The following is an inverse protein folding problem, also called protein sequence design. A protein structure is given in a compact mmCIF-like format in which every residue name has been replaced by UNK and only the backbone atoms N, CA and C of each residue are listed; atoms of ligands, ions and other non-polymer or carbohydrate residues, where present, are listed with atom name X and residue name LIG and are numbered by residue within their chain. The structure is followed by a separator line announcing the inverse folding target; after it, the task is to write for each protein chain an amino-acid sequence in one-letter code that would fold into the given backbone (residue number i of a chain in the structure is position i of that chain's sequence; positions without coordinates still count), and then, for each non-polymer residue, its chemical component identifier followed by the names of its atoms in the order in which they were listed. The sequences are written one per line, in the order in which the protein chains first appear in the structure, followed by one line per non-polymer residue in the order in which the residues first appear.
data_IF_101638087978
#
_entry.id   IF_101638087978
#
_cell.length_a   1.000
_cell.length_b   1.000
_cell.length_c   1.000
_cell.angle_alpha   90.00
_cell.angle_beta   90.00
_cell.angle_gamma   90.00
#
_symmetry.space_group_name_H-M   'P 1'
#
loop_
_entity.id
_entity.type
_entity.pdbx_description
1 polymer ?
#
# COMPACT_ATOMS: atom_id res chain seq x y z
N UNK A 1 5.42 -55.23 -18.13
CA UNK A 1 3.68 -54.25 -18.50
C UNK A 1 3.65 -53.65 -19.38
N UNK A 2 3.34 -54.20 -20.42
CA UNK A 2 2.83 -53.15 -21.86
C UNK A 2 1.56 -52.62 -21.65
N UNK A 3 1.81 -51.05 -21.78
CA UNK A 3 0.87 -50.29 -21.48
C UNK A 3 -0.18 -49.89 -22.71
N UNK A 4 -1.04 -50.15 -22.71
CA UNK A 4 -2.61 -50.37 -23.88
C UNK A 4 -1.98 -49.36 -24.46
N UNK A 5 -2.19 -49.81 -25.91
CA UNK A 5 -2.17 -48.52 -27.54
C UNK A 5 -2.81 -47.64 -27.98
N UNK A 6 -3.84 -47.54 -26.73
CA UNK A 6 -5.06 -47.22 -27.26
C UNK A 6 -5.40 -45.76 -26.59
N UNK A 7 -4.30 -44.96 -26.46
CA UNK A 7 -4.81 -43.70 -25.85
C UNK A 7 -5.01 -42.75 -27.09
N UNK A 8 -6.15 -42.12 -28.25
CA UNK A 8 -6.47 -41.68 -29.00
C UNK A 8 -6.68 -40.43 -28.56
N UNK A 9 -5.93 -39.14 -28.88
CA UNK A 9 -5.76 -37.96 -28.63
C UNK A 9 -7.01 -37.03 -28.85
N UNK A 10 -7.81 -37.75 -29.92
CA UNK A 10 -8.94 -36.92 -30.15
C UNK A 10 -9.65 -36.48 -28.92
N UNK A 11 -9.97 -37.39 -27.72
CA UNK A 11 -10.85 -37.38 -26.70
C UNK A 11 -10.55 -36.48 -26.03
N UNK A 12 -8.67 -36.15 -26.01
CA UNK A 12 -8.18 -35.56 -25.00
C UNK A 12 -8.23 -33.82 -25.43
N UNK A 13 -8.69 -33.85 -26.53
CA UNK A 13 -8.71 -32.60 -27.24
C UNK A 13 -10.71 -32.00 -26.69
N UNK A 14 -11.54 -33.51 -27.18
CA UNK A 14 -12.51 -32.66 -26.87
C UNK A 14 -13.25 -32.09 -25.47
N UNK A 15 -11.94 -33.44 -24.01
CA UNK A 15 -12.18 -33.08 -22.97
C UNK A 15 -11.98 -31.80 -22.87
N UNK A 16 -10.26 -31.36 -23.00
CA UNK A 16 -10.01 -30.12 -23.03
C UNK A 16 -10.81 -28.54 -23.40
N UNK A 17 -11.75 -29.00 -24.50
CA UNK A 17 -12.78 -28.35 -24.99
C UNK A 17 -13.91 -27.93 -24.07
N UNK A 18 -14.25 -28.64 -23.97
CA UNK A 18 -15.61 -29.02 -23.04
C UNK A 18 -14.78 -27.77 -21.14
N UNK A 19 -13.67 -28.22 -20.86
CA UNK A 19 -13.20 -27.60 -19.94
C UNK A 19 -13.34 -26.26 -20.48
N UNK A 20 -12.41 -25.81 -20.78
CA UNK A 20 -12.87 -24.56 -21.45
C UNK A 20 -13.92 -24.01 -21.72
N UNK A 21 -15.20 -24.46 -21.93
CA UNK A 21 -16.47 -23.99 -22.56
C UNK A 21 -17.18 -23.71 -20.64
N UNK A 22 -16.90 -24.78 -20.16
CA UNK A 22 -17.18 -24.85 -18.88
C UNK A 22 -16.95 -23.45 -17.84
N UNK A 23 -15.23 -23.50 -18.15
CA UNK A 23 -14.64 -22.58 -17.55
C UNK A 23 -15.01 -20.95 -18.60
N UNK A 24 -15.59 -21.10 -19.64
CA UNK A 24 -16.04 -19.86 -19.90
C UNK A 24 -17.38 -19.13 -19.48
N UNK A 25 -18.21 -20.41 -19.71
CA UNK A 25 -19.64 -20.21 -18.97
C UNK A 25 -19.66 -19.98 -17.68
N UNK A 26 -18.68 -20.59 -16.48
CA UNK A 26 -18.38 -19.95 -15.32
C UNK A 26 -18.07 -18.29 -15.03
N UNK A 27 -16.98 -17.90 -15.88
CA UNK A 27 -16.80 -16.70 -15.81
C UNK A 27 -17.38 -15.87 -16.50
N UNK A 28 -18.50 -16.02 -17.63
CA UNK A 28 -19.36 -15.11 -18.30
C UNK A 28 -21.03 -14.97 -17.35
N UNK A 29 -21.76 -16.07 -16.62
CA UNK A 29 -22.70 -16.54 -16.04
C UNK A 29 -22.63 -16.37 -14.82
N UNK A 30 -21.75 -17.01 -13.84
CA UNK A 30 -21.43 -16.81 -12.14
C UNK A 30 -20.42 -15.47 -12.27
N UNK A 31 -19.76 -15.29 -12.61
CA UNK A 31 -18.80 -13.79 -12.46
C UNK A 31 -20.30 -12.45 -12.61
N UNK A 32 -20.91 -12.33 -13.08
CA UNK A 32 -21.85 -11.26 -12.93
C UNK A 32 -23.02 -11.12 -11.87
N UNK A 33 -23.27 -12.39 -11.67
CA UNK A 33 -24.05 -13.04 -10.74
C UNK A 33 -23.59 -12.94 -9.20
N UNK A 34 -22.48 -13.34 -8.76
CA UNK A 34 -21.72 -12.97 -8.06
C UNK A 34 -21.04 -11.56 -7.47
N UNK A 35 -20.72 -11.04 -8.54
CA UNK A 35 -20.40 -9.54 -8.52
C UNK A 35 -21.49 -8.58 -8.05
N UNK A 36 -23.22 -8.96 -8.34
CA UNK A 36 -24.07 -8.28 -7.81
C UNK A 36 -23.94 -8.70 -6.75
N UNK A 37 -24.25 -9.66 -5.86
CA UNK A 37 -24.20 -10.36 -4.84
C UNK A 37 -23.76 -9.65 -3.83
N UNK A 38 -22.15 -9.64 -4.37
CA UNK A 38 -20.81 -9.09 -3.62
C UNK A 38 -21.08 -7.62 -3.31
N UNK A 39 -21.81 -6.65 -4.33
CA UNK A 39 -21.74 -5.11 -4.28
C UNK A 39 -22.94 -4.98 -3.29
N UNK A 40 -24.24 -6.12 -3.47
CA UNK A 40 -25.12 -5.64 -2.57
C UNK A 40 -24.93 -6.39 -1.47
N UNK A 41 -24.03 -6.42 -1.00
CA UNK A 41 -23.30 -6.76 0.30
C UNK A 41 -22.61 -5.96 0.62
N UNK A 42 -21.90 -5.44 -0.16
CA UNK A 42 -20.78 -4.26 -0.08
C UNK A 42 -21.50 -2.89 0.51
N UNK A 43 -22.51 -2.35 -0.11
CA UNK A 43 -23.34 -1.11 0.77
C UNK A 43 -23.40 -0.97 1.67
N UNK A 44 -24.42 -2.08 2.61
CA UNK A 44 -24.68 -1.94 4.09
C UNK A 44 -23.47 -2.18 4.61
N UNK A 45 -22.61 -3.45 4.53
CA UNK A 45 -21.18 -3.42 5.06
C UNK A 45 -20.54 -1.83 5.42
N UNK A 46 -20.06 -1.24 4.37
CA UNK A 46 -19.45 -0.25 3.94
C UNK A 46 -20.38 0.81 4.43
N UNK A 47 -21.96 1.24 4.84
CA UNK A 47 -22.40 1.98 5.36
C UNK A 47 -22.64 1.96 7.20
N UNK A 48 -22.02 0.15 7.84
CA UNK A 48 -22.37 0.31 8.90
C UNK A 48 -20.59 0.54 9.32
N UNK A 49 -19.07 0.37 8.36
CA UNK A 49 -17.87 1.00 8.29
C UNK A 49 -18.18 2.33 8.42
N UNK A 50 -18.43 3.28 7.52
CA UNK A 50 -18.30 4.55 7.92
C UNK A 50 -19.01 5.01 9.00
N UNK A 51 -20.80 4.76 9.39
CA UNK A 51 -21.33 5.13 10.33
C UNK A 51 -20.63 4.57 11.69
N UNK A 52 -20.18 3.57 11.85
CA UNK A 52 -19.00 3.39 13.02
C UNK A 52 -17.86 4.15 13.53
N UNK A 53 -17.40 4.47 12.33
CA UNK A 53 -16.12 5.72 12.47
C UNK A 53 -16.89 6.92 12.68
N UNK A 54 -17.91 7.26 12.22
CA UNK A 54 -18.74 8.94 12.81
C UNK A 54 -19.17 8.85 13.70
N UNK A 55 -19.94 7.26 14.43
CA UNK A 55 -20.09 6.92 15.60
C UNK A 55 -19.38 7.27 16.68
N UNK A 56 -17.94 6.64 16.48
CA UNK A 56 -16.88 6.81 17.33
C UNK A 56 -16.45 8.05 17.63
N UNK A 57 -16.22 9.14 16.50
CA UNK A 57 -16.08 10.01 16.33
C UNK A 57 -16.77 10.98 17.45
N UNK A 58 -18.33 10.69 17.24
CA UNK A 58 -19.35 11.39 17.93
C UNK A 58 -19.09 10.41 19.78
N UNK A 59 -18.87 9.74 19.98
CA UNK A 59 -18.52 9.02 21.21
C UNK A 59 -17.26 9.96 21.88
N UNK A 60 -16.15 10.22 21.11
CA UNK A 60 -15.23 10.70 21.74
C UNK A 60 -15.45 12.35 22.31
N UNK A 61 -16.04 12.69 21.65
CA UNK A 61 -16.91 14.35 22.12
C UNK A 61 -17.16 14.27 23.49
N UNK A 62 -18.13 13.22 23.90
CA UNK A 62 -18.56 13.36 24.78
C UNK A 62 -18.61 12.22 26.21
N UNK A 63 -17.55 11.91 26.03
CA UNK A 63 -17.06 10.69 26.88
C UNK A 63 -16.13 10.61 27.83
N UNK A 64 -16.16 10.76 29.13
CA UNK A 64 -14.84 11.28 30.09
C UNK A 64 -13.33 10.73 29.02
N UNK A 65 -12.42 11.20 29.46
CA UNK A 65 -11.27 10.92 29.07
C UNK A 65 -10.73 9.58 29.70
N UNK A 66 -11.00 8.45 30.87
CA UNK A 66 -11.08 7.72 31.43
C UNK A 66 -11.68 6.55 30.47
N UNK A 67 -12.41 6.60 29.96
CA UNK A 67 -13.19 5.47 29.08
C UNK A 67 -12.67 5.44 27.56
N UNK A 68 -11.93 6.50 27.27
CA UNK A 68 -11.46 6.60 26.01
C UNK A 68 -10.95 5.43 25.57
N UNK A 69 -9.76 5.24 26.29
CA UNK A 69 -8.83 3.73 25.93
C UNK A 69 -9.90 2.35 25.63
N UNK A 70 -11.23 2.31 26.95
CA UNK A 70 -11.86 1.07 26.48
C UNK A 70 -12.46 1.27 25.29
N UNK A 71 -13.06 2.53 24.47
CA UNK A 71 -14.01 3.06 23.80
C UNK A 71 -12.78 2.37 22.10
N UNK A 72 -11.76 3.39 22.36
CA UNK A 72 -10.55 3.22 21.02
C UNK A 72 -10.74 1.01 21.16
N UNK A 73 -10.23 0.52 22.24
CA UNK A 73 -10.16 -0.89 21.76
C UNK A 73 -11.08 -1.43 20.72
N UNK A 74 -12.21 -0.97 21.46
CA UNK A 74 -13.94 -1.91 20.49
C UNK A 74 -13.81 -1.08 19.26
N UNK A 75 -13.75 -0.10 19.18
CA UNK A 75 -13.83 0.81 18.15
C UNK A 75 -11.97 0.00 17.21
N UNK A 76 -11.39 -0.19 17.62
CA UNK A 76 -9.86 -1.15 16.37
C UNK A 76 -10.71 -2.21 16.32
N UNK A 77 -11.29 -3.13 16.97
CA UNK A 77 -11.59 -4.36 16.91
C UNK A 77 -13.23 -4.19 15.88
N UNK A 78 -13.79 -3.26 15.79
CA UNK A 78 -14.68 -3.95 14.95
C UNK A 78 -14.70 -2.69 13.85
N UNK A 79 -13.87 -1.87 13.82
CA UNK A 79 -13.01 -1.50 12.56
C UNK A 79 -11.88 -2.61 12.07
N UNK A 80 -11.61 -3.26 12.52
CA UNK A 80 -11.11 -4.49 11.91
C UNK A 80 -11.53 -5.62 11.39
N UNK A 81 -12.44 -6.09 11.84
CA UNK A 81 -13.67 -6.78 11.97
C UNK A 81 -14.09 -6.68 10.54
N UNK A 82 -14.92 -5.19 10.18
CA UNK A 82 -15.91 -5.00 9.40
C UNK A 82 -14.62 -4.94 7.63
N UNK A 83 -13.27 -4.37 8.24
CA UNK A 83 -12.39 -4.29 7.22
C UNK A 83 -12.38 -5.45 6.44
N UNK A 84 -11.60 -6.45 7.38
CA UNK A 84 -11.38 -8.20 7.01
C UNK A 84 -12.69 -8.67 6.32
N UNK A 85 -13.98 -8.14 6.69
CA UNK A 85 -15.13 -8.85 5.70
C UNK A 85 -15.44 -8.17 4.32
N UNK A 86 -15.14 -6.80 3.83
CA UNK A 86 -14.96 -6.32 2.84
C UNK A 86 -13.61 -6.71 2.20
N UNK A 87 -12.59 -6.85 3.19
CA UNK A 87 -11.65 -7.38 1.68
C UNK A 87 -11.99 -8.76 1.11
N UNK A 88 -12.81 -9.45 2.37
CA UNK A 88 -13.27 -10.49 1.58
C UNK A 88 -14.26 -10.61 1.19
N UNK A 89 -15.11 -10.37 1.20
CA UNK A 89 -16.02 -9.60 0.18
C UNK A 89 -15.51 -9.06 -1.85
N UNK A 90 -14.65 -8.35 -1.39
CA UNK A 90 -13.52 -8.43 -2.79
C UNK A 90 -13.17 -9.43 -3.01
N UNK A 91 -12.95 -10.41 -2.41
CA UNK A 91 -11.61 -11.62 -2.79
C UNK A 91 -10.49 -11.67 -2.70
N UNK A 92 -10.24 -10.77 -1.74
CA UNK A 92 -8.63 -10.48 -1.48
C UNK A 92 -7.97 -11.67 -0.36
N UNK A 93 -8.41 -12.77 -1.14
CA UNK A 93 -8.09 -13.92 -0.52
C UNK A 93 -6.61 -14.20 0.02
N UNK A 94 -5.53 -13.45 -0.79
CA UNK A 94 -4.27 -13.88 -1.03
C UNK A 94 -3.18 -12.44 -1.17
N UNK A 95 -3.25 -12.19 0.35
CA UNK A 95 -2.03 -11.24 -0.08
C UNK A 95 -0.25 -12.06 0.41
N UNK A 96 -0.14 -11.10 -0.49
CA UNK A 96 1.34 -12.02 -0.81
C UNK A 96 2.76 -10.73 -0.16
N UNK A 97 2.74 -11.15 1.18
CA UNK A 97 3.86 -10.18 1.65
C UNK A 97 5.15 -10.57 1.27
N UNK A 98 5.70 -9.96 1.14
CA UNK A 98 7.82 -9.54 0.08
C UNK A 98 8.04 -8.75 0.45
N UNK A 99 8.32 -9.05 2.02
CA UNK A 99 9.67 -7.94 2.14
C UNK A 99 10.62 -7.85 1.13
N UNK A 100 11.26 -6.79 0.85
CA UNK A 100 12.51 -6.35 0.20
C UNK A 100 13.54 -5.89 0.58
N UNK A 101 14.42 -6.68 1.46
CA UNK A 101 15.65 -6.21 1.77
C UNK A 101 16.34 -6.09 0.89
N UNK A 102 17.04 -4.82 0.00
CA UNK A 102 17.78 -4.28 -0.81
C UNK A 102 19.54 -5.25 -0.73
N UNK A 103 19.82 -6.20 -0.83
CA UNK A 103 20.97 -6.37 -0.87
C UNK A 103 21.87 -5.79 -1.35
N UNK A 104 21.68 -4.58 -3.09
CA UNK A 104 22.28 -4.22 -3.32
C UNK A 104 23.42 -2.91 -3.30
N UNK A 105 23.43 -2.66 -1.62
CA UNK A 105 24.35 -1.79 -1.59
C UNK A 105 25.60 -1.85 -1.38
N UNK A 106 25.98 -3.31 -1.23
CA UNK A 106 27.43 -3.40 -1.39
C UNK A 106 28.34 -3.94 -2.63
N UNK A 107 27.37 -4.24 -4.12
CA UNK A 107 27.49 -5.02 -4.85
C UNK A 107 27.91 -4.28 -6.02
N UNK A 108 27.81 -2.95 -5.89
CA UNK A 108 27.94 -1.94 -7.50
C UNK A 108 29.65 -1.84 -7.25
N UNK A 109 30.52 -1.98 -6.42
CA UNK A 109 31.75 -1.87 -6.06
C UNK A 109 32.29 -3.03 -7.25
N UNK A 110 32.22 -4.75 -7.25
CA UNK A 110 32.50 -5.34 -7.23
C UNK A 110 32.78 -5.95 -8.46
N UNK A 111 31.34 -4.90 -9.32
CA UNK A 111 31.41 -5.14 -10.79
C UNK A 111 32.48 -4.96 -12.27
N UNK A 112 33.46 -3.76 -10.91
CA UNK A 112 34.39 -2.78 -11.85
C UNK A 112 35.64 -3.76 -12.02
N UNK A 113 35.75 -4.56 -11.49
CA UNK A 113 37.22 -5.53 -11.60
C UNK A 113 36.82 -6.70 -12.55
N UNK A 114 36.21 -7.30 -13.03
CA UNK A 114 35.86 -8.37 -13.45
C UNK A 114 36.43 -9.05 -14.76
N UNK A 115 37.10 -7.41 -15.70
CA UNK A 115 36.43 -7.41 -17.55
C UNK A 115 37.67 -7.91 -17.45
N UNK A 116 38.55 -8.22 -16.71
CA UNK A 116 40.66 -9.07 -17.73
C UNK A 116 41.10 -10.06 -16.22
N UNK A 117 40.29 -11.18 -16.93
CA UNK A 117 41.58 -12.19 -16.81
C UNK A 117 40.31 -13.92 -17.37
N UNK A 118 41.77 -14.42 -18.66
CA UNK A 118 41.46 -15.80 -19.13
C UNK A 118 41.21 -16.80 -18.21
N UNK A 119 40.14 -17.71 -18.67
CA UNK A 119 40.13 -19.03 -18.93
C UNK A 119 40.75 -19.95 -17.76
N UNK A 120 41.29 -19.66 -17.02
CA UNK A 120 41.48 -20.69 -15.63
C UNK A 120 40.77 -20.69 -14.53
N UNK A 121 39.91 -19.28 -14.42
CA UNK A 121 38.65 -19.44 -13.37
C UNK A 121 37.60 -19.96 -13.63
N UNK A 122 37.29 -20.94 -14.36
CA UNK A 122 36.36 -21.24 -14.84
C UNK A 122 35.85 -22.37 -12.92
N UNK A 123 36.66 -23.30 -12.54
CA UNK A 123 36.30 -23.72 -11.69
C UNK A 123 36.70 -22.42 -10.23
N UNK A 124 36.90 -21.49 -10.00
CA UNK A 124 36.59 -20.75 -9.05
C UNK A 124 35.61 -19.69 -8.95
N UNK A 125 34.90 -19.43 -10.17
CA UNK A 125 33.57 -18.50 -10.82
C UNK A 125 32.48 -19.60 -10.83
N UNK A 126 32.55 -21.33 -10.74
CA UNK A 126 31.84 -22.10 -10.40
C UNK A 126 31.79 -22.13 -9.26
N UNK A 127 32.49 -22.29 -7.79
CA UNK A 127 32.11 -22.05 -6.44
C UNK A 127 31.87 -20.47 -6.34
N UNK A 128 31.81 -19.59 -6.64
CA UNK A 128 31.81 -18.51 -6.47
C UNK A 128 30.45 -17.66 -6.56
N UNK A 129 29.65 -18.68 -8.19
CA UNK A 129 28.63 -18.46 -8.28
C UNK A 129 27.72 -19.25 -7.48
N UNK A 130 28.12 -20.29 -6.92
CA UNK A 130 27.83 -21.14 -5.69
C UNK A 130 27.42 -20.52 -4.45
N UNK A 131 28.60 -19.91 -3.90
CA UNK A 131 28.90 -19.22 -2.94
C UNK A 131 27.19 -17.96 -2.83
N UNK A 132 27.75 -17.33 -4.00
CA UNK A 132 26.59 -16.48 -4.06
C UNK A 132 24.88 -16.73 -4.26
N UNK A 133 24.79 -18.04 -4.70
CA UNK A 133 23.80 -18.88 -4.77
C UNK A 133 23.34 -18.97 -2.93
N UNK A 134 24.18 -19.64 -2.35
CA UNK A 134 23.80 -20.07 -0.97
C UNK A 134 23.39 -18.65 -0.26
N UNK A 135 24.59 -17.49 0.05
CA UNK A 135 23.72 -16.22 0.37
C UNK A 135 22.52 -15.48 -0.41
N UNK A 136 22.54 -15.05 -1.53
CA UNK A 136 21.03 -15.22 -1.55
C UNK A 136 19.88 -16.15 -1.71
N UNK A 137 20.15 -17.79 -0.85
CA UNK A 137 18.99 -18.19 -0.52
C UNK A 137 19.00 -18.29 1.10
N UNK A 138 19.84 -17.76 1.51
CA UNK A 138 19.90 -17.48 3.24
C UNK A 138 19.46 -16.55 3.18
N UNK A 139 19.47 -15.29 2.92
CA UNK A 139 19.01 -13.86 2.45
C UNK A 139 17.29 -14.10 2.30
N UNK A 140 17.37 -15.22 1.16
CA UNK A 140 15.79 -15.55 1.15
C UNK A 140 14.98 -15.79 2.17
N UNK A 141 16.26 -16.65 3.10
CA UNK A 141 15.40 -17.72 4.15
C UNK A 141 15.29 -16.51 5.17
N UNK A 142 15.91 -16.03 5.39
CA UNK A 142 16.34 -14.42 6.55
C UNK A 142 14.80 -13.75 6.10
N UNK A 143 14.64 -13.59 4.47
CA UNK A 143 13.17 -12.84 4.43
C UNK A 143 11.88 -13.29 4.27
N UNK A 144 11.50 -14.43 4.61
CA UNK A 144 10.33 -15.05 5.05
C UNK A 144 10.22 -15.63 6.51
N UNK A 145 11.04 -14.79 7.32
CA UNK A 145 10.63 -14.02 8.67
C UNK A 145 9.78 -13.15 8.01
N UNK A 146 8.41 -13.02 8.20
CA UNK A 146 7.81 -12.25 8.57
C UNK A 146 8.06 -11.32 9.71
N UNK A 147 8.78 -10.58 9.38
CA UNK A 147 8.89 -9.56 10.73
C UNK A 147 7.57 -8.91 10.45
N UNK A 148 6.56 -9.39 11.54
CA UNK A 148 5.47 -8.92 12.22
C UNK A 148 5.59 -7.45 12.90
N UNK A 149 6.05 -6.37 11.85
CA UNK A 149 6.20 -5.58 12.52
C UNK A 149 4.91 -4.43 12.92
N UNK A 150 5.47 -4.48 14.68
CA UNK A 150 4.39 -3.84 15.51
C UNK A 150 4.37 -2.33 15.22
N UNK A 151 3.44 -1.92 14.89
CA UNK A 151 3.12 -0.72 14.68
C UNK A 151 2.87 0.30 16.22
N UNK A 152 3.50 1.48 16.83
CA UNK A 152 2.51 1.88 17.83
C UNK A 152 2.05 2.84 17.31
N UNK A 153 1.33 3.75 18.44
CA UNK A 153 0.66 4.82 18.77
C UNK A 153 1.42 6.26 18.36
N UNK A 154 1.18 7.05 16.59
CA UNK A 154 2.17 8.14 16.76
C UNK A 154 3.37 7.72 15.37
N UNK A 155 3.17 6.05 15.71
CA UNK A 155 4.26 5.98 14.09
C UNK A 155 3.77 5.96 12.77
N UNK A 156 4.15 6.35 12.20
CA UNK A 156 4.24 6.93 10.44
C UNK A 156 4.34 6.10 9.40
N UNK A 157 3.67 5.49 9.23
CA UNK A 157 3.03 5.01 7.87
C UNK A 157 3.14 6.06 6.29
N UNK A 158 3.97 5.77 5.54
CA UNK A 158 4.40 6.46 4.73
C UNK A 158 3.57 5.59 3.16
N UNK A 159 2.94 5.85 2.59
CA UNK A 159 2.39 4.82 1.25
C UNK A 159 1.88 5.59 0.43
N UNK A 160 2.76 4.74 -0.79
CA UNK A 160 1.87 5.04 -2.13
C UNK A 160 0.60 5.05 -2.03
N UNK A 161 -0.10 5.11 -2.96
CA UNK A 161 -1.94 5.06 -3.16
C UNK A 161 -2.18 5.06 -4.18
N UNK A 162 -2.91 3.59 -4.44
CA UNK A 162 -3.26 3.17 -6.12
C UNK A 162 -4.93 3.01 -6.31
N UNK A 163 -5.38 2.42 -4.96
CA UNK A 163 -6.89 2.28 -4.92
C UNK A 163 -7.50 2.16 -3.91
N UNK A 164 -8.81 2.07 -3.01
CA UNK A 164 -9.28 2.09 -2.12
C UNK A 164 -8.54 0.40 -0.67
N UNK A 165 -8.20 -0.40 -1.69
CA UNK A 165 -7.73 -1.62 -1.27
C UNK A 165 -6.40 -1.19 0.05
N UNK A 166 -5.72 -0.48 -0.34
CA UNK A 166 -4.32 0.00 0.66
C UNK A 166 -5.62 0.39 1.72
N UNK A 167 -6.43 1.20 2.02
CA UNK A 167 -7.13 1.88 3.14
C UNK A 167 -7.89 1.04 3.95
N UNK A 168 -8.24 -0.36 3.27
CA UNK A 168 -8.77 -1.42 3.97
C UNK A 168 -8.18 -1.88 4.52
N UNK A 169 -6.68 -2.58 3.49
CA UNK A 169 -5.34 -3.58 4.20
C UNK A 169 -4.78 -2.73 5.51
N UNK A 170 -4.61 -1.53 5.14
CA UNK A 170 -4.15 -0.55 6.41
C UNK A 170 -5.27 -0.30 7.63
N UNK A 171 -6.27 -0.48 7.42
CA UNK A 171 -7.44 -0.53 8.69
C UNK A 171 -7.20 -1.71 9.33
N UNK A 172 -7.47 -2.92 8.57
CA UNK A 172 -7.16 -4.11 9.22
C UNK A 172 -5.88 -4.39 9.75
N UNK A 173 -5.16 -3.71 9.75
CA UNK A 173 -3.66 -4.44 9.68
C UNK A 173 -3.40 -3.43 11.21
N UNK A 174 -3.82 -2.27 10.90
CA UNK A 174 -3.04 -0.89 11.80
C UNK A 174 -4.14 -0.10 13.14
N UNK A 175 -5.44 -0.16 12.05
CA UNK A 175 -6.20 0.64 12.94
C UNK A 175 -5.73 2.41 12.89
N UNK A 176 -5.66 2.97 11.58
CA UNK A 176 -4.69 3.89 11.63
C UNK A 176 -5.23 5.06 11.88
N UNK A 177 -4.63 6.48 12.09
CA UNK A 177 -6.03 7.70 11.54
C UNK A 177 -5.07 7.90 10.25
N UNK A 178 -6.09 7.91 9.42
CA UNK A 178 -5.99 8.39 8.07
C UNK A 178 -5.29 10.11 7.60
N UNK A 179 -4.55 10.41 6.99
CA UNK A 179 -4.53 12.09 6.43
C UNK A 179 -5.01 12.75 5.38
N UNK A 180 -5.61 13.32 5.57
CA UNK A 180 -6.23 14.63 3.94
C UNK A 180 -4.54 15.70 4.03
N UNK A 181 -4.44 15.65 3.05
CA UNK A 181 -3.20 16.76 2.56
C UNK A 181 -3.92 17.93 2.36
N UNK A 182 -3.55 19.46 3.04
CA UNK A 182 -3.91 20.79 3.08
C UNK A 182 -3.42 21.37 2.33
N UNK A 183 -3.85 22.55 1.90
CA UNK A 183 -3.20 23.61 0.57
C UNK A 183 -1.67 23.91 1.72
N UNK A 184 -1.76 24.23 3.25
CA UNK A 184 -1.01 24.93 3.48
C UNK A 184 0.01 23.51 3.51
N UNK A 185 1.72 23.99 3.24
CA UNK A 185 2.68 22.99 3.41
C UNK A 185 3.27 22.62 5.09
N UNK A 186 3.46 21.50 4.90
CA UNK A 186 3.08 20.65 6.74
C UNK A 186 2.30 20.98 7.38
N UNK A 187 0.81 21.20 7.02
CA UNK A 187 -0.58 20.81 7.54
C UNK A 187 -0.99 19.75 6.72
N UNK A 188 -1.54 18.83 7.51
CA UNK A 188 -3.14 17.64 7.30
C UNK A 188 -4.00 17.74 7.89
N UNK A 189 -4.88 17.03 7.90
CA UNK A 189 -6.33 16.70 8.24
C UNK A 189 -6.76 15.14 8.53
N UNK A 190 -6.48 14.69 9.79
CA UNK A 190 -6.92 13.82 10.39
C UNK A 190 -8.26 13.43 10.37
N UNK A 191 -8.19 12.13 9.09
CA UNK A 191 -9.90 11.77 8.05
C UNK A 191 -10.35 10.11 8.86
N UNK A 192 -11.61 10.07 8.98
CA UNK A 192 -11.46 8.49 9.42
C UNK A 192 -11.08 7.79 7.85
N UNK A 193 -11.49 6.25 8.35
CA UNK A 193 -11.26 5.30 7.42
C UNK A 193 -12.38 5.32 6.45
N UNK A 194 -13.49 5.28 6.60
CA UNK A 194 -14.86 5.68 5.76
C UNK A 194 -14.10 6.80 5.18
N UNK A 195 -14.17 8.17 5.45
CA UNK A 195 -13.97 9.22 4.67
C UNK A 195 -12.65 8.70 3.66
N UNK A 196 -11.73 8.51 4.11
CA UNK A 196 -10.63 7.91 3.57
C UNK A 196 -11.11 7.15 1.59
N UNK A 197 -11.96 6.48 2.22
CA UNK A 197 -12.03 5.46 1.06
C UNK A 197 -13.51 6.40 0.28
N UNK A 198 -14.34 7.60 0.58
CA UNK A 198 -15.23 8.45 -0.12
C UNK A 198 -14.25 9.27 -0.94
N UNK A 199 -13.32 9.71 -0.04
CA UNK A 199 -12.55 10.74 -0.69
C UNK A 199 -11.82 10.23 -2.24
N UNK A 200 -11.32 8.56 -1.96
CA UNK A 200 -10.69 7.68 -3.02
C UNK A 200 -11.64 7.49 -3.69
N UNK A 201 -13.06 6.96 -4.19
CA UNK A 201 -13.49 6.88 -4.79
C UNK A 201 -14.06 8.38 -5.46
N UNK A 202 -14.61 8.86 -4.74
CA UNK A 202 -15.04 10.56 -5.38
C UNK A 202 -13.74 11.31 -6.17
N UNK A 203 -12.84 11.08 -6.13
CA UNK A 203 -11.74 11.44 -6.15
C UNK A 203 -11.62 13.29 -5.54
N UNK A 204 -11.73 13.04 -4.24
CA UNK A 204 -12.08 14.43 -3.55
C UNK A 204 -10.73 14.66 -2.84
N UNK A 205 -9.37 13.77 -3.30
CA UNK A 205 -8.08 14.29 -2.21
C UNK A 205 -7.86 15.67 -2.87
N UNK A 206 -8.46 16.47 -2.75
CA UNK A 206 -8.14 18.14 -3.08
C UNK A 206 -7.75 18.76 -1.66
N UNK A 207 -6.97 19.07 -1.06
CA UNK A 207 -6.75 20.22 -0.85
C UNK A 207 -8.08 21.44 -0.62
N UNK A 208 -9.28 20.57 -0.12
CA UNK A 208 -10.17 21.68 -0.01
C UNK A 208 -9.92 22.84 1.44
N UNK A 209 -10.43 24.14 1.24
CA UNK A 209 -10.49 25.29 2.26
C UNK A 209 -10.60 24.23 3.90
N UNK A 210 -10.30 22.99 4.11
CA UNK A 210 -10.21 22.71 5.57
C UNK A 210 -9.92 23.11 6.45
N UNK A 211 -10.87 24.31 7.47
CA UNK A 211 -11.03 24.74 8.88
C UNK A 211 -9.79 23.91 9.57
N UNK A 212 -9.99 22.47 9.49
CA UNK A 212 -9.27 21.61 10.34
C UNK A 212 -8.18 21.56 10.01
N UNK A 213 -7.03 22.11 9.48
CA UNK A 213 -5.86 21.77 9.43
C UNK A 213 -4.90 22.12 10.26
N UNK A 214 -3.94 20.89 10.62
CA UNK A 214 -3.02 21.22 11.74
C UNK A 214 -1.76 20.51 11.35
N UNK A 215 -0.65 21.12 11.89
CA UNK A 215 0.68 21.11 11.71
C UNK A 215 0.97 19.63 11.96
N UNK A 216 1.64 18.61 11.02
CA UNK A 216 1.84 17.20 11.10
C UNK A 216 2.62 17.06 12.14
N UNK A 217 3.05 17.96 12.83
CA UNK A 217 3.71 17.63 13.76
C UNK A 217 2.53 17.17 15.37
N UNK A 218 1.25 18.11 15.75
CA UNK A 218 0.57 18.65 16.61
C UNK A 218 -0.37 17.01 16.17
N UNK A 219 -0.53 16.44 15.14
CA UNK A 219 -1.48 15.55 14.75
C UNK A 219 -0.71 13.97 15.38
N UNK A 220 0.95 13.79 14.97
CA UNK A 220 1.86 12.82 15.85
C UNK A 220 1.69 12.56 17.54
N UNK A 221 2.18 13.82 17.96
CA UNK A 221 1.80 14.27 19.29
C UNK A 221 0.55 13.80 20.02
N UNK A 222 -0.78 14.40 19.42
CA UNK A 222 -2.17 14.32 19.77
C UNK A 222 -2.22 12.50 19.66
N UNK A 223 -1.73 11.64 18.50
CA UNK A 223 -2.06 10.43 18.30
C UNK A 223 -1.17 9.76 19.31
N UNK A 224 -0.13 9.81 19.69
CA UNK A 224 0.52 9.39 20.83
C UNK A 224 0.23 9.98 22.03
N UNK A 225 0.01 10.55 22.85
CA UNK A 225 -1.02 10.96 23.93
C UNK A 225 -2.81 10.61 24.48
N UNK A 226 -3.24 10.57 22.46
CA UNK A 226 -4.30 9.99 22.38
C UNK A 226 -4.71 8.61 22.40
N UNK A 227 -3.35 7.60 22.47
CA UNK A 227 -3.10 6.27 21.77
C UNK A 227 -3.82 6.53 20.34
N UNK A 228 -3.94 6.90 19.33
CA UNK A 228 -4.91 6.73 18.28
C UNK A 228 -4.82 5.66 17.47
N UNK A 229 -3.44 5.15 17.22
CA UNK A 229 -2.72 4.22 16.19
C UNK A 229 -1.68 5.03 15.91
N UNK A 230 -1.08 4.24 14.54
CA UNK A 230 -0.01 5.14 13.65
C UNK A 230 -1.14 6.17 12.79
N UNK A 231 0.09 7.06 12.26
CA UNK A 231 -0.69 7.83 11.22
C UNK A 231 -0.61 7.69 9.61
N UNK A 232 -0.92 7.15 8.99
CA UNK A 232 -0.87 6.78 7.54
C UNK A 232 -0.92 8.29 6.86
N UNK A 233 0.03 8.56 5.93
CA UNK A 233 0.35 9.42 4.65
C UNK A 233 0.51 9.16 3.64
N UNK A 234 -0.46 9.36 2.43
CA UNK A 234 -0.75 9.49 1.54
C UNK A 234 0.35 10.47 0.59
N UNK A 235 0.99 10.59 0.79
CA UNK A 235 2.44 11.73 0.66
C UNK A 235 1.48 12.27 -1.31
N UNK A 236 1.43 11.20 -2.11
CA UNK A 236 0.89 11.46 -3.73
C UNK A 236 -0.27 12.60 -3.27
N UNK A 237 -0.67 12.56 -2.69
CA UNK A 237 -2.23 13.78 -2.42
C UNK A 237 -3.24 13.17 -3.67
N UNK A 238 -3.30 11.85 -4.32
CA UNK A 238 -3.91 11.38 -5.14
C UNK A 238 -3.75 10.14 -5.46
N UNK A 239 -4.60 9.03 -6.11
CA UNK A 239 -4.24 7.94 -6.77
C UNK A 239 -3.21 7.90 -7.55
N UNK A 240 -2.33 6.98 -7.61
CA UNK A 240 -1.30 6.81 -8.90
C UNK A 240 -2.30 5.71 -9.62
N UNK A 241 -1.40 5.25 -10.86
CA UNK A 241 -1.55 4.16 -11.72
C UNK A 241 -0.66 2.76 -11.08
N UNK A 242 0.27 3.01 -10.37
CA UNK A 242 0.87 2.03 -9.92
C UNK A 242 2.00 1.57 -10.67
N UNK A 243 2.05 2.33 -12.02
CA UNK A 243 3.52 1.86 -12.72
C UNK A 243 4.57 3.10 -12.21
N UNK A 244 4.20 4.34 -11.65
CA UNK A 244 5.16 5.26 -11.04
C UNK A 244 4.21 5.92 -9.90
N UNK A 245 5.59 6.45 -9.02
CA UNK A 245 5.43 6.89 -7.94
C UNK A 245 4.93 8.18 -8.05
N UNK A 246 4.01 8.88 -7.90
CA UNK A 246 3.92 10.55 -8.05
C UNK A 246 4.87 11.28 -6.94
N UNK A 247 4.85 12.78 -7.64
CA UNK A 247 5.72 13.73 -6.96
C UNK A 247 5.05 13.66 -5.20
N UNK A 248 6.07 13.70 -4.01
CA UNK A 248 5.02 13.90 -3.00
C UNK A 248 4.70 15.52 -2.74
N UNK A 249 3.69 15.57 -2.28
CA UNK A 249 3.20 16.96 -1.54
C UNK A 249 3.87 17.32 -0.63
N UNK A 250 3.95 19.13 -0.45
CA UNK A 250 4.93 19.95 0.53
C UNK A 250 4.84 18.61 2.16
N UNK A 251 3.77 18.38 2.49
CA UNK A 251 3.10 17.13 3.63
C UNK A 251 4.14 17.36 4.75
N UNK A 252 5.62 16.70 4.30
CA UNK A 252 6.54 16.64 4.81
C UNK A 252 7.35 17.64 5.50
N UNK A 253 6.91 19.63 5.47
CA UNK A 253 7.49 20.82 5.28
C UNK A 253 7.82 20.49 6.40
N UNK A 254 8.64 21.00 7.75
CA UNK A 254 8.83 21.09 9.02
C UNK A 254 8.96 19.88 9.44
N UNK A 255 9.12 18.90 9.05
CA UNK A 255 9.23 17.45 9.55
C UNK A 255 9.94 17.02 11.01
N UNK A 256 11.40 17.53 9.89
CA UNK A 256 12.67 17.21 10.91
C UNK A 256 12.62 17.87 12.31
N UNK A 257 12.22 19.32 12.33
CA UNK A 257 12.00 20.14 13.38
C UNK A 257 11.61 19.19 14.80
N UNK A 258 10.32 18.30 14.44
CA UNK A 258 9.66 17.20 14.95
C UNK A 258 10.53 16.17 15.47
N UNK A 259 11.26 15.53 14.54
CA UNK A 259 12.10 14.37 15.03
C UNK A 259 13.16 14.67 15.68
N UNK A 260 13.91 15.88 15.95
CA UNK A 260 14.73 16.42 16.60
C UNK A 260 14.43 16.89 18.33
N UNK A 261 13.37 17.31 18.14
CA UNK A 261 12.53 17.92 19.82
C UNK A 261 12.23 16.88 20.63
N UNK A 262 11.44 15.48 20.04
CA UNK A 262 11.20 14.59 20.48
C UNK A 262 11.91 13.35 21.05
N UNK A 263 13.38 13.65 21.62
CA UNK A 263 14.25 12.21 21.87
C UNK A 263 13.50 11.40 22.73
N UNK A 264 12.61 11.50 23.11
CA UNK A 264 11.98 10.59 23.93
C UNK A 264 10.89 9.60 23.55
N UNK A 265 10.60 10.58 22.71
CA UNK A 265 9.19 9.61 21.66
C UNK A 265 9.40 9.50 20.17
N UNK A 266 10.37 8.16 19.84
CA UNK A 266 10.94 7.79 18.77
C UNK A 266 9.69 7.22 17.99
N UNK A 267 9.10 8.57 17.26
CA UNK A 267 8.15 7.90 16.31
C UNK A 267 8.48 7.15 15.21
N UNK A 268 8.43 5.90 14.60
CA UNK A 268 9.06 5.44 13.85
C UNK A 268 8.67 5.62 12.23
N UNK A 269 9.28 5.71 11.07
CA UNK A 269 8.66 6.19 9.92
C UNK A 269 8.74 4.42 9.46
N UNK A 270 7.71 4.72 9.11
CA UNK A 270 7.21 2.81 7.86
C UNK A 270 6.59 3.31 6.82
N UNK A 271 7.73 3.29 5.49
CA UNK A 271 7.53 2.90 4.17
C UNK A 271 6.98 1.77 4.01
N UNK A 272 5.64 1.71 2.99
CA UNK A 272 5.06 0.72 2.34
C UNK A 272 4.91 0.69 1.44
N UNK A 273 4.74 0.26 0.48
CA UNK A 273 4.39 0.19 -0.98
C UNK A 273 3.15 -1.01 -1.58
N UNK A 274 2.50 -0.63 -2.31
CA UNK A 274 1.20 -1.67 -2.70
C UNK A 274 1.70 -1.38 -4.10
N UNK A 275 1.81 -2.42 -4.88
CA UNK A 275 1.74 -2.84 -6.01
C UNK A 275 1.03 -4.08 -6.73
N UNK A 276 0.01 -3.56 -8.11
CA UNK A 276 -0.89 -4.18 -8.41
C UNK A 276 0.33 -4.86 -10.17
N UNK A 277 0.81 -6.28 -9.74
CA UNK A 277 1.32 -6.90 -10.65
C UNK A 277 0.51 -7.05 -12.02
N UNK A 278 0.92 -6.22 -13.34
CA UNK A 278 -0.02 -5.95 -14.20
C UNK A 278 -0.09 -7.27 -15.30
N UNK A 279 1.42 -7.82 -14.81
CA UNK A 279 1.94 -8.71 -16.32
C UNK A 279 1.25 -10.38 -15.96
N UNK A 280 0.41 -10.41 -14.69
CA UNK A 280 -0.61 -11.41 -14.59
C UNK A 280 -1.64 -11.02 -15.43
N UNK A 281 -1.92 -10.26 -16.08
CA UNK A 281 -3.29 -9.71 -16.54
C UNK A 281 -2.96 -9.55 -18.08
N UNK A 282 -2.14 -9.95 -19.16
CA UNK A 282 -2.16 -10.37 -20.45
C UNK A 282 -3.33 -10.97 -20.46
N UNK A 283 -4.41 -11.13 -19.61
CA UNK A 283 -5.57 -11.98 -20.31
C UNK A 283 -6.95 -11.02 -20.17
N UNK A 284 -6.91 -9.84 -20.27
CA UNK A 284 -7.64 -8.78 -20.33
C UNK A 284 -8.57 -8.59 -19.25
N UNK A 285 -7.83 -8.99 -17.96
CA UNK A 285 -8.79 -9.19 -16.50
C UNK A 285 -8.40 -7.69 -15.60
N UNK A 286 -9.44 -7.55 -15.09
CA UNK A 286 -9.37 -5.66 -14.48
C UNK A 286 -8.19 -5.83 -13.62
N UNK A 287 -7.73 -4.53 -12.77
CA UNK A 287 -6.11 -4.55 -11.88
C UNK A 287 -7.29 -3.71 -11.55
N UNK A 288 -7.26 -3.76 -9.71
CA UNK A 288 -7.84 -2.84 -8.81
C UNK A 288 -6.80 -1.94 -8.31
N UNK A 289 -6.74 -0.71 -9.93
CA UNK A 289 -5.98 0.59 -9.67
C UNK A 289 -7.08 1.39 -9.75
N UNK A 290 -7.23 2.64 -9.45
CA UNK A 290 -8.27 3.83 -9.38
C UNK A 290 -7.60 4.57 -9.23
N UNK A 291 -7.20 4.97 -10.51
CA UNK A 291 -6.61 6.40 -10.94
C UNK A 291 -7.25 7.24 -10.93
N UNK A 292 -8.24 6.73 -12.43
CA UNK A 292 -9.46 8.26 -13.05
C UNK A 292 -10.89 7.07 -13.10
N UNK A 293 -11.96 7.71 -13.22
CA UNK A 293 -13.29 6.93 -13.74
C UNK A 293 -14.27 7.20 -12.65
N UNK A 294 -15.51 6.22 -13.63
CA UNK A 294 -16.40 6.08 -12.35
C UNK A 294 -16.13 4.77 -11.53
N UNK A 295 -16.46 5.13 -10.15
CA UNK A 295 -16.44 4.84 -9.21
C UNK A 295 -17.32 3.66 -9.11
N UNK A 296 -18.29 3.41 -9.17
CA UNK A 296 -19.70 2.11 -9.28
C UNK A 296 -19.06 1.07 -10.44
N UNK A 297 -18.35 1.79 -11.86
CA UNK A 297 -17.88 0.66 -12.64
C UNK A 297 -16.80 -0.09 -12.24
N UNK A 298 -15.77 1.00 -11.41
CA UNK A 298 -14.40 0.45 -10.35
C UNK A 298 -14.73 -0.42 -9.54
N UNK A 299 -16.48 0.00 -8.31
CA UNK A 299 -16.02 -0.79 -7.83
C UNK A 299 -16.96 -2.54 -8.03
N UNK A 300 -17.77 -2.20 -8.82
CA UNK A 300 -18.45 -3.57 -9.82
C UNK A 300 -17.26 -4.52 -10.34
N UNK A 301 -16.12 -4.19 -10.78
CA UNK A 301 -15.42 -5.08 -11.47
C UNK A 301 -14.30 -5.60 -10.53
N UNK A 302 -14.08 -4.41 -9.53
CA UNK A 302 -13.44 -5.33 -8.32
C UNK A 302 -13.92 -6.57 -7.62
N UNK A 303 -15.37 -6.32 -7.60
CA UNK A 303 -16.17 -7.19 -6.84
C UNK A 303 -16.61 -8.76 -8.25
N UNK A 304 -16.38 -8.31 -9.44
CA UNK A 304 -16.51 -9.76 -10.51
C UNK A 304 -14.77 -10.15 -10.16
N UNK A 305 -14.07 -10.38 -9.90
CA UNK A 305 -13.38 -10.75 -9.48
C UNK A 305 -12.79 -11.44 -8.79
N UNK A 306 -12.90 -13.17 -9.25
CA UNK A 306 -13.25 -14.40 -7.70
C UNK A 306 -12.19 -14.04 -6.66
N UNK A 307 -11.09 -13.73 -7.55
CA UNK A 307 -9.60 -13.06 -6.50
C UNK A 307 -9.08 -11.77 -6.99
N UNK A 308 -8.46 -11.28 -6.47
CA UNK A 308 -7.86 -9.86 -6.18
C UNK A 308 -6.26 -10.48 -5.84
N UNK A 309 -5.32 -9.89 -5.84
CA UNK A 309 -3.92 -9.92 -5.83
C UNK A 309 -3.01 -8.57 -5.47
N UNK A 310 -2.87 -8.40 -4.72
CA UNK A 310 -1.83 -7.17 -4.60
C UNK A 310 -0.86 -7.09 -4.06
N UNK A 311 0.65 -7.12 -4.36
CA UNK A 311 1.86 -7.03 -3.54
C UNK A 311 2.31 -5.98 -3.06
N UNK A 312 2.41 -6.37 -1.87
CA UNK A 312 2.72 -5.25 -0.54
C UNK A 312 4.02 -5.52 -0.07
N UNK A 313 4.93 -4.37 -0.60
CA UNK A 313 6.48 -4.45 -0.10
C UNK A 313 6.66 -3.25 0.88
N UNK A 314 7.36 -3.55 1.91
CA UNK A 314 7.85 -2.77 3.08
C UNK A 314 9.06 -2.09 2.66
N UNK A 315 9.68 -1.63 3.56
CA UNK A 315 10.87 -0.81 3.22
C UNK A 315 11.74 -1.30 4.31
N UNK A 316 12.65 -1.21 4.96
CA UNK A 316 13.45 -1.66 5.86
C UNK A 316 13.79 -0.26 6.87
N UNK A 317 13.58 -0.34 8.04
CA UNK A 317 13.64 1.34 8.76
C UNK A 317 15.24 1.85 8.70
N UNK A 318 16.39 1.18 8.19
CA UNK A 318 17.70 1.36 7.64
C UNK A 318 18.06 2.10 6.52
N UNK A 319 16.79 1.51 5.72
CA UNK A 319 17.11 2.13 4.20
C UNK A 319 16.45 3.81 4.05
N UNK A 320 15.85 3.73 5.45
CA UNK A 320 15.34 5.58 5.36
C UNK A 320 16.29 5.89 5.43
N UNK A 321 16.49 7.28 4.69
CA UNK A 321 17.33 8.13 4.47
C UNK A 321 16.65 9.42 5.86
N UNK A 322 17.77 8.67 6.70
CA UNK A 322 17.74 9.54 8.61
C UNK A 322 19.49 10.37 8.46
N UNK A 323 19.60 10.78 7.64
CA UNK A 323 20.52 12.17 8.17
C UNK A 323 19.68 13.57 8.41
N UNK A 324 20.33 13.28 9.80
CA UNK A 324 20.12 14.67 10.68
C UNK A 324 20.43 16.23 9.72
N UNK A 325 19.09 16.83 8.69
CA UNK A 325 19.58 17.52 7.83
C UNK A 325 20.53 19.21 8.58
N UNK A 326 21.35 18.87 8.64
CA UNK A 326 22.10 20.56 8.48
C UNK A 326 21.34 21.85 8.45
N UNK A 327 20.38 22.45 9.79
CA UNK A 327 19.57 23.71 9.77
C UNK A 327 19.52 24.52 8.76
N UNK A 328 21.07 24.90 8.27
CA UNK A 328 21.81 25.58 7.28
C UNK A 328 21.42 25.70 5.76
N UNK A 329 20.75 24.44 5.27
CA UNK A 329 20.62 24.43 4.12
C UNK A 329 19.02 23.78 3.27
N UNK A 330 18.29 23.97 3.88
CA UNK A 330 17.44 23.29 4.10
C UNK A 330 16.71 24.21 2.37
N UNK A 331 16.39 23.24 1.46
CA UNK A 331 15.61 23.30 0.29
C UNK A 331 14.38 22.60 0.93
N UNK A 332 13.26 23.47 1.01
CA UNK A 332 12.25 22.60 1.48
C UNK A 332 11.80 21.57 0.15
N UNK A 333 11.94 20.29 1.35
CA UNK A 333 11.48 18.85 0.97
C UNK A 333 12.20 18.67 0.01
N UNK A 334 13.60 18.35 0.47
CA UNK A 334 14.91 17.71 0.02
C UNK A 334 14.41 16.26 0.28
N UNK A 335 14.41 16.42 2.04
CA UNK A 335 13.81 14.78 2.30
C UNK A 335 13.29 13.61 2.10
N UNK A 336 12.23 14.91 1.36
CA UNK A 336 11.18 13.79 1.30
C UNK A 336 11.17 13.45 -0.69
N UNK A 337 12.25 14.27 -1.33
CA UNK A 337 12.39 13.64 -2.50
C UNK A 337 13.67 12.44 -2.55
N UNK A 338 14.45 12.70 -1.40
CA UNK A 338 15.32 11.22 -1.42
C UNK A 338 14.67 10.10 -1.01
N UNK A 339 13.47 10.33 0.20
CA UNK A 339 12.37 9.43 0.67
C UNK A 339 11.96 8.91 -0.63
N UNK A 340 11.18 9.79 -2.00
CA UNK A 340 10.52 9.13 -2.45
C UNK A 340 11.49 8.49 -3.76
N UNK A 341 12.79 8.89 -3.65
CA UNK A 341 13.51 8.38 -4.91
C UNK A 341 14.03 6.66 -4.38
N UNK A 342 14.61 6.22 -2.90
CA UNK A 342 14.46 5.36 -2.07
C UNK A 342 13.16 4.16 -2.27
N UNK A 343 12.16 5.20 -2.22
CA UNK A 343 10.77 4.59 -2.31
C UNK A 343 10.41 3.78 -4.03
N UNK A 344 11.02 4.42 -4.91
CA UNK A 344 11.32 4.31 -6.02
C UNK A 344 12.21 3.25 -6.61
N UNK A 345 13.30 3.07 -6.10
CA UNK A 345 14.39 2.09 -6.08
C UNK A 345 14.13 0.85 -5.13
N UNK A 346 13.27 0.73 -4.31
CA UNK A 346 13.06 -0.39 -3.32
C UNK A 346 11.89 -1.36 -4.33
N UNK A 347 11.13 -0.41 -4.59
CA UNK A 347 9.59 -1.10 -4.70
C UNK A 347 9.81 -1.37 -6.26
N UNK A 348 10.99 -0.69 -7.37
CA UNK A 348 11.06 -0.87 -8.38
C UNK A 348 9.85 -0.52 -9.82
N UNK A 349 9.94 1.01 -9.11
CA UNK A 349 8.77 2.28 -9.68
C UNK A 349 9.39 3.41 -10.22
N UNK A 350 8.90 3.88 -11.18
CA UNK A 350 9.91 4.91 -12.29
C UNK A 350 9.03 6.22 -11.12
N UNK A 351 10.06 7.52 -11.09
CA UNK A 351 9.89 8.13 -10.83
C UNK A 351 9.37 9.19 -11.69
N UNK A 352 8.07 9.68 -11.26
CA UNK A 352 7.15 10.59 -11.78
C UNK A 352 7.15 11.84 -11.31
N UNK A 353 7.67 12.92 -12.65
CA UNK A 353 7.12 14.57 -12.23
C UNK A 353 5.67 15.63 -11.48
N UNK A 354 4.78 14.16 -12.20
CA UNK A 354 3.69 14.30 -12.26
C UNK A 354 2.98 14.52 -11.04
N UNK A 355 2.60 15.32 -10.36
CA UNK A 355 2.04 15.60 -8.63
C UNK A 355 0.42 15.38 -8.94
N UNK A 356 -0.09 15.94 -7.65
CA UNK A 356 -1.59 15.61 -7.30
C UNK A 356 -2.54 16.97 -8.38
N UNK A 357 -1.32 18.07 -7.95
CA UNK A 357 -1.89 19.37 -9.10
C UNK A 357 -2.25 18.69 -9.96
N UNK A 358 -0.84 18.21 -10.94
CA UNK A 358 -1.16 18.26 -12.23
C UNK A 358 -2.79 17.13 -12.85
N UNK A 359 -3.06 16.17 -12.09
CA UNK A 359 -4.09 15.26 -12.36
C UNK A 359 -5.03 15.75 -11.79
N UNK A 360 -5.62 16.97 -11.56
CA UNK A 360 -6.64 17.66 -11.08
C UNK A 360 -7.14 18.56 -12.31
N UNK A 361 -5.83 19.23 -12.48
CA UNK A 361 -5.82 20.00 -13.91
C UNK A 361 -6.39 19.05 -14.90
N UNK A 362 -5.42 17.90 -15.41
CA UNK A 362 -6.59 16.91 -15.93
C UNK A 362 -7.77 16.64 -16.40
N UNK A 363 -8.32 16.75 -14.45
CA UNK A 363 -9.79 16.37 -14.79
C UNK A 363 -10.78 17.78 -14.35
N UNK A 364 -10.30 18.74 -15.02
CA UNK A 364 -10.63 20.09 -14.78
C UNK A 364 -11.24 20.07 -13.64
N UNK A 365 -10.93 20.13 -12.45
CA UNK A 365 -11.34 20.21 -10.83
C UNK A 365 -10.38 21.40 -10.28
N UNK A 366 -9.30 21.97 -11.21
CA UNK A 366 -8.76 23.60 -10.61
C UNK A 366 -9.17 24.16 -11.75
#
# INVERSE_FOLDING_TARGET
MKIPSEFQPSKIYEIKSQIKWVKLLATYLVSPILSLIRLTLFVPIFVLFYASGEFFKYLRTKISVSYFQKIRIIERVVLKTLAYLILFIFGVFKVQFILSLQPNLFNNDLRKERTQKNKENQKDEEKEKEKEKEKRKEIKYTQKELIEFTTSDGDLIISNHISILEIFFLTAQHAPVFTGICKKAGNVVPITAGKAVIDTLLNNHYLNNQTDCVPFSDLIGKTQKQFLGPIVVFPEGTTSNGKSLLQFTPVFENWTKYAEKDSESSSQIIPICFKCNRNFFTNKRFVPIFTLGNSFRFLYNLCSQPINKIKIIRMHPQSIPFEPLKEDSLEKNQWAEELRAEMCNVFKLKSSKIGANDKYLLLGKL
#
